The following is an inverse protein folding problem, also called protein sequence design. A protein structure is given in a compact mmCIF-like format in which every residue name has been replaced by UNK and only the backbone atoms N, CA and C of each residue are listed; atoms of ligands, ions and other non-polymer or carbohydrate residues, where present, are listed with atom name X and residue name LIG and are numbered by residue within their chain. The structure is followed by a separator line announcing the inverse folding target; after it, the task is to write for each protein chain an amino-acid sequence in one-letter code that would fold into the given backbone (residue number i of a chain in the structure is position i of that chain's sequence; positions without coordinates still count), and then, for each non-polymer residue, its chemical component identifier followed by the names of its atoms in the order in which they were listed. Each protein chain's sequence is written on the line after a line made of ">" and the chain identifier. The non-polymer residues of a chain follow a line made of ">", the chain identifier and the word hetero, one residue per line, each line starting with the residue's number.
data_IF_707919438873
#
_entry.id   IF_707919438873
#
_cell.length_a   1.000
_cell.length_b   1.000
_cell.length_c   1.000
_cell.angle_alpha   90.00
_cell.angle_beta   90.00
_cell.angle_gamma   90.00
#
_symmetry.space_group_name_H-M   'P 1'
#
loop_
_entity.id
_entity.type
_entity.pdbx_description
1 polymer ?
#
# COMPACT_ATOMS: atom_id res chain seq x y z
N UNK A 1 45.83 11.82 -114.04
CA UNK A 1 44.63 13.24 -113.93
C UNK A 1 42.88 12.39 -113.95
N UNK A 2 42.09 12.36 -112.98
CA UNK A 2 41.07 12.59 -112.96
C UNK A 2 39.97 12.07 -111.63
N UNK A 3 40.02 13.34 -110.91
CA UNK A 3 38.98 13.70 -110.33
C UNK A 3 38.03 12.88 -109.31
N UNK A 4 37.74 13.51 -108.50
CA UNK A 4 37.20 12.94 -107.15
C UNK A 4 35.99 13.68 -107.33
N UNK A 5 34.70 13.08 -107.19
CA UNK A 5 33.44 13.34 -106.98
C UNK A 5 33.21 14.44 -105.73
N UNK A 6 32.54 15.63 -106.42
CA UNK A 6 32.39 16.73 -105.61
C UNK A 6 31.53 16.24 -104.16
N UNK A 7 31.57 16.77 -103.04
CA UNK A 7 30.76 17.33 -102.38
C UNK A 7 29.41 18.17 -102.72
N UNK A 8 28.52 17.44 -103.04
CA UNK A 8 27.05 18.09 -103.12
C UNK A 8 26.72 18.59 -102.18
N UNK A 9 27.16 20.63 -102.13
CA UNK A 9 26.86 21.42 -101.63
C UNK A 9 25.17 21.55 -101.63
N UNK A 10 24.53 20.74 -100.73
CA UNK A 10 23.15 20.78 -101.22
C UNK A 10 22.02 22.05 -100.52
N UNK A 11 21.83 22.99 -101.43
CA UNK A 11 21.48 24.43 -101.59
C UNK A 11 19.94 23.93 -101.58
N UNK A 12 19.75 24.08 -99.85
CA UNK A 12 18.42 23.78 -100.27
C UNK A 12 17.57 25.36 -100.81
N UNK A 13 16.25 25.05 -101.86
CA UNK A 13 15.75 25.79 -102.72
C UNK A 13 14.87 26.31 -101.47
N UNK A 14 14.35 27.92 -101.79
CA UNK A 14 13.59 28.25 -100.70
C UNK A 14 12.14 27.83 -100.59
N UNK A 15 11.55 26.97 -100.99
CA UNK A 15 10.48 26.17 -100.68
C UNK A 15 10.81 24.97 -100.23
N UNK A 16 11.97 24.55 -100.00
CA UNK A 16 12.27 22.95 -99.00
C UNK A 16 12.99 24.18 -97.77
N UNK A 17 13.11 24.97 -97.65
CA UNK A 17 13.22 26.00 -96.20
C UNK A 17 11.96 26.20 -95.96
N UNK A 18 10.98 26.89 -96.66
CA UNK A 18 9.39 27.01 -96.17
C UNK A 18 8.77 25.51 -95.81
N UNK A 19 9.19 24.32 -96.34
CA UNK A 19 8.58 23.24 -95.90
C UNK A 19 9.06 22.64 -94.65
N UNK A 20 10.49 22.80 -94.65
CA UNK A 20 10.94 22.31 -93.30
C UNK A 20 10.70 23.35 -91.89
N UNK A 21 10.40 24.80 -92.03
CA UNK A 21 9.71 25.62 -91.16
C UNK A 21 8.40 25.64 -90.87
N UNK A 22 7.67 24.84 -91.89
CA UNK A 22 6.42 23.77 -91.25
C UNK A 22 5.91 22.93 -90.81
N UNK A 23 6.53 22.47 -91.29
CA UNK A 23 7.31 20.80 -90.29
C UNK A 23 7.71 21.31 -88.85
N UNK A 24 8.44 21.95 -88.90
CA UNK A 24 9.30 22.12 -87.66
C UNK A 24 8.22 22.87 -86.65
N UNK A 25 7.37 24.35 -87.10
CA UNK A 25 6.22 25.14 -86.20
C UNK A 25 5.28 23.89 -85.96
N UNK A 26 5.36 22.84 -86.41
CA UNK A 26 4.32 21.75 -85.70
C UNK A 26 4.88 20.79 -84.54
N UNK A 27 6.23 20.82 -84.60
CA UNK A 27 7.08 20.43 -83.60
C UNK A 27 7.46 21.08 -82.09
N UNK A 28 7.07 22.51 -82.40
CA UNK A 28 7.29 23.12 -80.99
C UNK A 28 6.16 23.21 -80.92
N UNK A 29 5.95 23.22 -79.12
CA UNK A 29 4.45 23.14 -78.26
C UNK A 29 4.01 24.74 -78.40
N UNK A 30 3.13 25.05 -78.59
CA UNK A 30 2.17 26.27 -78.91
C UNK A 30 2.41 27.64 -77.79
N UNK A 31 3.38 28.17 -78.50
CA UNK A 31 4.04 29.25 -77.44
C UNK A 31 3.40 29.44 -75.73
N UNK A 32 1.94 29.40 -76.25
CA UNK A 32 0.50 29.48 -74.55
C UNK A 32 1.31 27.86 -73.98
N UNK A 33 1.32 26.99 -74.35
CA UNK A 33 1.39 26.15 -73.75
C UNK A 33 3.22 25.86 -72.44
N UNK A 34 3.85 26.80 -73.57
CA UNK A 34 5.27 27.10 -72.72
C UNK A 34 5.28 28.11 -72.04
N UNK A 35 4.22 29.20 -72.05
CA UNK A 35 3.99 30.30 -70.85
C UNK A 35 3.37 29.82 -70.21
N UNK A 36 1.98 28.69 -69.92
CA UNK A 36 1.50 28.25 -68.81
C UNK A 36 2.51 27.58 -67.85
N UNK A 37 3.26 26.74 -69.09
CA UNK A 37 4.60 25.73 -68.02
C UNK A 37 5.19 26.88 -66.98
N UNK A 38 5.74 28.02 -67.59
CA UNK A 38 6.38 28.85 -67.05
C UNK A 38 5.53 29.59 -65.98
N UNK A 39 4.38 29.98 -65.83
CA UNK A 39 3.32 30.53 -64.91
C UNK A 39 3.18 28.95 -63.62
N UNK A 40 2.79 27.78 -64.27
CA UNK A 40 2.91 26.42 -63.31
C UNK A 40 4.35 26.90 -62.22
N UNK A 41 5.25 26.73 -63.05
CA UNK A 41 6.98 26.56 -62.94
C UNK A 41 6.84 27.73 -61.51
N UNK A 42 6.03 29.01 -61.84
CA UNK A 42 6.50 30.00 -60.72
C UNK A 42 5.72 29.75 -59.46
N UNK A 43 4.71 29.46 -59.95
CA UNK A 43 3.15 29.13 -58.75
C UNK A 43 3.73 27.35 -57.90
N UNK A 44 4.22 26.73 -58.76
CA UNK A 44 4.98 25.56 -57.64
C UNK A 44 6.16 26.16 -57.12
N UNK A 45 7.27 26.78 -57.46
CA UNK A 45 8.28 27.36 -56.51
C UNK A 45 7.54 28.11 -55.58
N UNK A 46 6.68 28.99 -55.59
CA UNK A 46 5.95 30.42 -54.76
C UNK A 46 5.28 29.29 -53.58
N UNK A 47 4.61 28.31 -53.98
CA UNK A 47 3.74 27.02 -52.83
C UNK A 47 4.87 26.24 -52.23
N UNK A 48 6.20 25.87 -52.79
CA UNK A 48 7.26 24.63 -51.93
C UNK A 48 7.56 25.69 -50.96
N UNK A 49 7.78 27.44 -51.31
CA UNK A 49 8.69 28.10 -50.32
C UNK A 49 7.57 28.74 -49.03
N UNK A 50 6.14 28.29 -49.22
CA UNK A 50 5.12 28.67 -48.45
C UNK A 50 5.21 27.10 -47.78
N UNK A 51 5.01 26.36 -47.72
CA UNK A 51 5.06 25.11 -47.58
C UNK A 51 6.59 24.60 -46.75
N UNK A 52 7.55 25.06 -46.70
CA UNK A 52 8.68 24.88 -46.72
C UNK A 52 9.01 25.91 -45.32
N UNK A 53 8.25 27.03 -45.48
CA UNK A 53 8.73 27.96 -44.37
C UNK A 53 7.36 27.79 -42.99
N UNK A 54 6.06 27.36 -43.62
CA UNK A 54 5.47 27.21 -43.00
C UNK A 54 5.44 25.53 -41.96
N UNK A 55 6.99 24.62 -42.41
CA UNK A 55 7.35 23.40 -41.60
C UNK A 55 8.62 23.90 -40.67
N UNK A 56 9.24 25.04 -41.25
CA UNK A 56 10.36 25.77 -40.66
C UNK A 56 9.26 26.39 -39.03
N UNK A 57 8.30 26.87 -39.45
CA UNK A 57 7.79 27.51 -37.96
C UNK A 57 7.17 26.75 -37.42
N UNK A 58 6.57 25.63 -37.93
CA UNK A 58 5.81 24.36 -37.01
C UNK A 58 7.00 23.85 -36.09
N UNK A 59 8.37 23.54 -36.86
CA UNK A 59 9.27 22.85 -36.24
C UNK A 59 9.99 23.71 -34.59
N UNK A 60 10.12 24.87 -35.43
CA UNK A 60 10.80 25.81 -34.29
C UNK A 60 9.57 26.37 -33.08
N UNK A 61 8.26 26.11 -33.40
CA UNK A 61 7.45 26.21 -31.78
C UNK A 61 7.49 24.96 -31.30
N UNK A 62 7.27 23.68 -32.11
CA UNK A 62 7.50 22.26 -31.41
C UNK A 62 8.99 22.18 -30.51
N UNK A 63 9.67 22.51 -31.24
CA UNK A 63 11.20 22.82 -30.21
C UNK A 63 10.99 23.42 -29.23
N UNK A 64 10.46 24.92 -29.35
CA UNK A 64 9.90 25.57 -28.47
C UNK A 64 8.95 24.92 -27.22
N UNK A 65 7.94 24.18 -27.72
CA UNK A 65 7.54 23.58 -26.07
C UNK A 65 7.87 22.22 -26.07
N UNK A 66 8.98 21.74 -26.23
CA UNK A 66 9.66 20.26 -26.18
C UNK A 66 10.87 20.65 -24.97
N UNK A 67 11.38 22.16 -25.45
CA UNK A 67 12.30 23.24 -24.34
C UNK A 67 11.65 23.25 -23.11
N UNK A 68 10.44 23.72 -23.39
CA UNK A 68 9.35 24.43 -22.07
C UNK A 68 9.17 23.16 -21.44
N UNK A 69 8.37 22.13 -21.97
CA UNK A 69 8.37 20.88 -21.11
C UNK A 69 9.74 19.88 -20.30
N UNK A 70 11.03 19.67 -21.27
CA UNK A 70 11.93 19.70 -20.41
C UNK A 70 12.74 20.19 -19.26
N UNK A 71 12.03 21.93 -19.18
CA UNK A 71 12.38 22.77 -18.10
C UNK A 71 11.53 21.88 -16.87
N UNK A 72 10.30 22.51 -17.59
CA UNK A 72 9.29 21.93 -16.33
C UNK A 72 9.76 20.78 -15.82
N UNK A 73 9.53 19.80 -16.28
CA UNK A 73 10.22 18.06 -16.10
C UNK A 73 11.30 18.33 -15.03
N UNK A 74 12.70 19.07 -15.54
CA UNK A 74 13.57 19.28 -14.70
C UNK A 74 13.66 19.91 -13.37
N UNK A 75 12.64 20.72 -13.47
CA UNK A 75 11.93 21.46 -12.47
C UNK A 75 11.50 20.33 -11.17
N UNK A 76 10.48 19.73 -11.71
CA UNK A 76 9.79 18.16 -10.55
C UNK A 76 10.70 17.23 -10.50
N UNK A 77 12.29 17.17 -11.05
CA UNK A 77 12.90 16.16 -10.34
C UNK A 77 13.62 16.82 -9.29
N UNK A 78 13.71 17.57 -9.60
CA UNK A 78 14.55 18.28 -8.58
C UNK A 78 13.54 18.55 -7.18
N UNK A 79 12.14 19.18 -7.24
CA UNK A 79 11.29 19.32 -6.08
C UNK A 79 10.61 17.58 -5.71
N UNK A 80 11.13 16.26 -6.37
CA UNK A 80 10.80 15.59 -6.05
C UNK A 80 12.02 14.89 -5.21
N UNK A 81 13.19 15.18 -5.67
CA UNK A 81 14.14 14.70 -4.81
C UNK A 81 13.93 15.48 -3.37
N UNK A 82 14.02 17.18 -3.29
CA UNK A 82 14.01 17.55 -2.59
C UNK A 82 12.60 17.54 -1.23
N UNK A 83 11.88 16.60 -1.90
CA UNK A 83 10.17 15.91 -1.47
C UNK A 83 11.00 14.62 -0.91
N UNK A 84 11.42 13.92 -1.25
CA UNK A 84 12.49 12.94 -0.77
C UNK A 84 12.95 12.93 0.35
N UNK A 85 13.86 13.67 0.40
CA UNK A 85 14.79 14.28 1.33
C UNK A 85 14.35 14.66 2.18
N UNK A 86 13.52 15.54 2.48
CA UNK A 86 12.65 15.96 3.21
C UNK A 86 11.48 14.78 4.47
N UNK A 87 11.03 13.80 3.82
CA UNK A 87 10.28 12.79 3.72
C UNK A 87 11.63 12.08 4.85
N UNK A 88 12.48 11.47 4.48
CA UNK A 88 13.65 10.84 4.76
C UNK A 88 13.81 11.62 6.24
N UNK A 89 13.74 12.80 6.43
CA UNK A 89 14.70 13.68 7.18
C UNK A 89 13.29 13.86 8.73
N UNK A 90 12.10 13.70 7.89
CA UNK A 90 10.79 13.43 8.98
C UNK A 90 11.15 12.13 9.47
N UNK A 91 11.00 11.01 8.83
CA UNK A 91 11.11 9.39 9.25
C UNK A 91 12.03 9.71 10.56
N UNK A 92 13.45 9.98 10.21
CA UNK A 92 14.56 9.62 10.87
C UNK A 92 13.94 10.24 12.54
N UNK A 93 13.75 11.62 12.14
CA UNK A 93 13.00 12.89 13.60
C UNK A 93 12.14 12.10 14.37
N UNK A 94 11.11 11.15 13.56
CA UNK A 94 9.81 10.40 14.77
C UNK A 94 10.35 9.51 15.09
N UNK A 95 11.09 8.84 14.40
CA UNK A 95 11.83 7.42 14.85
C UNK A 95 12.81 7.81 16.07
N UNK A 96 13.72 9.32 16.41
CA UNK A 96 14.51 9.62 17.02
C UNK A 96 13.53 9.94 18.75
N UNK A 97 12.38 10.90 18.39
CA UNK A 97 11.57 11.14 19.20
C UNK A 97 10.73 9.87 19.66
N UNK A 98 10.24 8.98 19.10
CA UNK A 98 9.76 7.63 19.29
C UNK A 98 10.78 6.84 20.74
N UNK A 99 11.93 6.94 20.13
CA UNK A 99 12.98 6.53 21.26
C UNK A 99 13.38 6.75 22.22
N UNK A 100 13.04 8.31 22.30
CA UNK A 100 13.36 9.18 23.33
C UNK A 100 12.23 8.97 24.25
N UNK A 101 11.10 8.86 23.98
CA UNK A 101 9.80 8.10 24.71
C UNK A 101 10.14 7.42 25.43
N UNK A 102 10.68 6.26 24.88
CA UNK A 102 10.79 4.75 25.76
C UNK A 102 11.99 4.99 26.35
N UNK A 103 12.94 5.72 25.83
CA UNK A 103 14.36 5.83 27.11
C UNK A 103 13.66 6.71 28.36
N UNK A 104 12.79 7.61 28.49
CA UNK A 104 12.34 8.12 29.82
C UNK A 104 11.41 7.43 30.15
N UNK A 105 10.60 6.69 29.98
CA UNK A 105 9.70 5.49 30.43
C UNK A 105 10.37 4.61 30.89
N UNK A 106 11.56 4.18 30.12
CA UNK A 106 12.55 3.32 31.02
C UNK A 106 13.67 3.39 31.78
N UNK A 107 13.84 4.75 31.97
CA UNK A 107 14.36 5.81 33.16
C UNK A 107 13.47 5.60 34.38
N UNK A 108 12.48 6.02 34.42
CA UNK A 108 11.25 6.19 34.86
C UNK A 108 10.88 4.16 36.08
N UNK A 109 11.05 3.68 34.88
CA UNK A 109 10.90 2.44 35.30
C UNK A 109 12.40 2.25 36.03
N UNK A 110 13.51 2.08 35.92
CA UNK A 110 14.66 2.06 36.72
C UNK A 110 14.43 2.92 38.50
N UNK A 111 14.20 3.83 38.18
CA UNK A 111 14.06 5.12 39.06
C UNK A 111 12.81 4.31 40.54
N UNK A 112 11.67 3.80 39.76
CA UNK A 112 10.69 3.27 40.28
C UNK A 112 11.10 1.83 40.89
N UNK A 113 11.86 0.91 40.46
CA UNK A 113 12.52 -0.20 40.88
C UNK A 113 13.91 -0.14 41.93
N UNK A 114 14.74 1.35 42.03
CA UNK A 114 15.42 1.74 42.85
C UNK A 114 14.87 1.81 44.19
N UNK A 115 13.95 3.10 44.05
CA UNK A 115 13.04 3.05 45.18
C UNK A 115 12.55 2.01 46.09
N UNK A 116 12.09 0.95 45.14
CA UNK A 116 11.54 -0.38 45.86
C UNK A 116 12.84 -1.15 46.54
N UNK A 117 13.90 -1.25 45.99
CA UNK A 117 15.07 -1.56 46.51
C UNK A 117 15.48 -1.21 48.08
N UNK A 118 15.75 0.19 47.73
CA UNK A 118 16.02 1.22 48.75
C UNK A 118 14.80 1.02 49.99
N UNK A 119 13.71 1.02 50.21
CA UNK A 119 12.69 0.71 50.44
C UNK A 119 12.70 -0.52 51.27
N UNK A 120 13.04 -1.84 50.70
CA UNK A 120 13.41 -3.18 50.77
C UNK A 120 14.84 -3.43 51.93
N UNK A 121 15.72 -2.58 51.40
CA UNK A 121 16.79 -2.46 52.43
C UNK A 121 16.65 -1.57 53.74
N UNK A 122 15.60 -0.60 53.63
CA UNK A 122 15.00 -0.37 54.92
C UNK A 122 14.55 -1.35 55.48
N UNK A 123 13.38 -1.96 55.01
CA UNK A 123 12.61 -2.96 55.89
C UNK A 123 13.95 -4.30 56.57
N UNK A 124 14.49 -4.34 55.83
CA UNK A 124 15.70 -5.61 56.19
C UNK A 124 16.62 -5.01 57.05
N UNK A 125 16.99 -3.79 57.38
CA UNK A 125 17.47 -3.01 58.96
C UNK A 125 16.29 -3.06 59.78
N UNK A 126 14.99 -3.36 59.78
CA UNK A 126 14.54 -3.16 60.58
C UNK A 126 14.05 -4.35 61.05
N UNK A 127 14.13 -5.29 60.10
CA UNK A 127 14.05 -6.67 60.72
C UNK A 127 15.33 -7.43 61.40
N UNK A 128 16.50 -7.13 61.10
CA UNK A 128 17.86 -7.19 61.83
C UNK A 128 17.74 -6.63 62.89
N UNK A 129 17.15 -5.37 63.28
CA UNK A 129 17.22 -4.67 64.99
C UNK A 129 16.18 -5.51 65.40
N UNK A 130 15.09 -6.25 64.82
CA UNK A 130 13.98 -6.74 66.14
C UNK A 130 14.49 -7.96 66.26
N UNK A 131 15.40 -9.02 65.37
CA UNK A 131 15.97 -10.44 65.61
C UNK A 131 17.14 -10.18 66.64
N UNK A 132 17.87 -8.70 66.92
CA UNK A 132 18.39 -8.43 67.65
C UNK A 132 18.08 -8.56 68.49
N UNK A 133 16.96 -7.26 69.26
CA UNK A 133 16.11 -7.20 70.34
C UNK A 133 15.88 -9.11 71.21
N UNK A 134 14.88 -9.64 70.01
CA UNK A 134 15.13 -11.04 69.64
C UNK A 134 15.88 -11.77 70.62
N UNK A 135 17.06 -11.82 70.28
CA UNK A 135 17.97 -12.48 70.30
C UNK A 135 18.49 -12.44 71.71
N UNK A 136 18.64 -10.69 72.18
CA UNK A 136 18.97 -10.34 73.58
C UNK A 136 18.15 -10.91 74.66
N UNK A 137 16.97 -10.77 74.09
CA UNK A 137 16.12 -11.05 75.42
C UNK A 137 15.69 -13.03 75.58
N UNK A 138 16.28 -13.61 74.47
CA UNK A 138 16.21 -15.14 74.75
C UNK A 138 17.61 -15.24 75.42
N UNK A 139 18.76 -14.36 75.47
CA UNK A 139 19.96 -14.69 76.49
C UNK A 139 19.62 -14.34 77.94
N UNK A 140 18.91 -13.37 77.98
CA UNK A 140 18.23 -12.91 79.65
C UNK A 140 17.15 -13.78 79.99
N UNK A 141 16.42 -14.78 79.23
CA UNK A 141 15.73 -15.05 80.08
C UNK A 141 15.44 -16.32 80.10
N UNK A 142 16.77 -17.67 80.30
CA UNK A 142 16.82 -18.89 80.09
C UNK A 142 15.82 -20.30 80.65
N UNK A 143 14.68 -19.92 80.46
CA UNK A 143 13.67 -20.38 80.81
C UNK A 143 12.34 -20.16 81.45
N UNK A 144 10.83 -20.33 80.35
CA UNK A 144 9.87 -20.29 81.04
C UNK A 144 9.49 -22.10 81.28
N UNK A 145 9.37 -22.18 82.69
CA UNK A 145 8.98 -23.57 82.76
C UNK A 145 7.58 -23.89 82.27
N UNK A 146 7.41 -24.14 80.42
CA UNK A 146 6.32 -24.86 80.28
C UNK A 146 5.61 -25.68 80.43
N UNK A 147 4.46 -25.95 81.23
CA UNK A 147 3.97 -26.97 81.62
C UNK A 147 3.60 -28.12 80.06
N UNK A 148 4.72 -29.02 79.99
CA UNK A 148 4.98 -29.59 78.67
C UNK A 148 3.44 -30.33 77.96
N UNK A 149 2.67 -30.85 79.11
CA UNK A 149 1.01 -31.46 78.92
C UNK A 149 0.31 -30.16 77.64
N UNK A 150 0.49 -29.25 77.95
CA UNK A 150 -0.43 -28.23 77.68
C UNK A 150 0.11 -28.01 75.94
N UNK A 151 1.59 -27.63 76.23
CA UNK A 151 2.22 -27.19 74.98
C UNK A 151 2.03 -28.81 74.00
N UNK A 152 2.49 -29.54 74.33
CA UNK A 152 2.77 -31.03 73.63
C UNK A 152 0.75 -30.76 72.46
N UNK A 153 0.12 -30.46 73.51
CA UNK A 153 -1.35 -30.59 72.81
C UNK A 153 -1.77 -29.65 71.78
N UNK A 154 -1.12 -28.26 71.78
CA UNK A 154 -1.22 -27.33 71.06
C UNK A 154 -0.47 -27.38 70.08
N UNK A 155 0.86 -28.10 70.04
CA UNK A 155 1.69 -28.19 69.08
C UNK A 155 1.25 -29.20 68.43
N UNK A 156 0.73 -30.04 68.78
CA UNK A 156 0.06 -31.22 67.81
C UNK A 156 -1.23 -30.58 66.91
N UNK A 157 -1.65 -29.52 67.61
CA UNK A 157 -3.11 -29.47 67.00
C UNK A 157 -2.72 -28.04 65.92
N UNK A 158 -1.42 -27.64 65.86
CA UNK A 158 -0.66 -26.47 65.52
C UNK A 158 -0.11 -27.73 64.26
N UNK A 159 0.53 -28.44 64.12
CA UNK A 159 1.07 -29.27 63.26
C UNK A 159 -0.43 -29.91 62.33
N UNK A 160 -1.28 -30.46 62.98
CA UNK A 160 -2.69 -30.91 62.08
C UNK A 160 -3.09 -29.79 61.24
N UNK A 161 -2.79 -28.45 62.18
CA UNK A 161 -3.71 -27.42 60.82
C UNK A 161 -2.42 -26.84 60.00
N UNK A 162 -0.98 -27.01 60.45
CA UNK A 162 -0.04 -26.77 59.25
C UNK A 162 -0.26 -27.75 58.44
N UNK A 163 -0.10 -29.11 57.96
CA UNK A 163 -0.55 -30.24 57.67
C UNK A 163 -2.03 -29.68 56.72
N UNK A 164 -3.23 -29.25 57.23
CA UNK A 164 -4.00 -28.83 56.32
C UNK A 164 -4.25 -27.87 55.36
N UNK A 165 -3.05 -26.84 55.77
CA UNK A 165 -2.71 -25.78 55.06
C UNK A 165 -1.88 -26.13 53.79
N UNK A 166 -0.83 -27.11 53.81
CA UNK A 166 -0.26 -27.84 53.35
C UNK A 166 -1.15 -28.49 51.78
N UNK A 167 -1.97 -29.42 52.22
CA UNK A 167 -2.54 -29.46 51.54
C UNK A 167 -3.68 -29.09 50.87
N UNK A 168 -4.30 -27.59 51.41
CA UNK A 168 -4.98 -26.71 51.11
C UNK A 168 -3.93 -25.82 49.73
N UNK A 169 -3.09 -25.58 50.14
CA UNK A 169 -2.12 -25.08 49.06
C UNK A 169 -2.08 -25.83 47.96
N UNK A 170 -1.51 -26.95 48.29
CA UNK A 170 -1.29 -27.95 47.04
C UNK A 170 -2.62 -28.00 45.98
N UNK A 171 -3.89 -28.47 46.32
CA UNK A 171 -5.44 -27.78 46.03
C UNK A 171 -5.02 -26.66 45.44
N UNK A 172 -5.23 -25.62 46.01
CA UNK A 172 -5.50 -24.31 45.14
C UNK A 172 -3.87 -24.29 43.94
N UNK A 173 -2.63 -24.87 44.07
CA UNK A 173 -2.08 -24.88 43.23
C UNK A 173 -1.89 -25.85 41.84
N UNK A 174 -3.27 -26.60 42.28
CA UNK A 174 -3.88 -27.91 41.29
C UNK A 174 -4.70 -26.53 40.65
N UNK A 175 -5.60 -26.13 41.39
CA UNK A 175 -6.49 -25.27 40.42
C UNK A 175 -5.82 -24.64 39.64
N UNK A 176 -5.25 -23.78 40.19
CA UNK A 176 -4.38 -22.40 38.99
C UNK A 176 -3.83 -23.32 38.07
N UNK A 177 -3.40 -24.55 38.02
CA UNK A 177 -2.61 -24.68 37.08
C UNK A 177 -3.12 -25.21 36.09
N UNK A 178 -4.84 -25.86 36.63
CA UNK A 178 -5.98 -26.40 35.47
C UNK A 178 -6.25 -25.51 34.79
N UNK A 179 -6.50 -24.12 35.61
CA UNK A 179 -7.02 -22.25 35.10
C UNK A 179 -6.02 -21.69 34.11
N UNK A 180 -4.62 -22.15 34.31
CA UNK A 180 -4.14 -21.69 32.74
C UNK A 180 -4.09 -22.73 31.99
N UNK A 181 -4.27 -24.07 32.11
CA UNK A 181 -4.02 -24.93 31.15
C UNK A 181 -5.54 -24.90 30.10
N UNK A 182 -6.85 -24.40 30.98
CA UNK A 182 -7.77 -23.48 30.08
C UNK A 182 -7.24 -22.19 29.35
N UNK A 183 -6.84 -21.65 30.03
CA UNK A 183 -6.26 -20.33 29.09
C UNK A 183 -5.55 -20.36 27.69
N UNK A 184 -4.93 -21.11 28.17
CA UNK A 184 -4.14 -21.25 27.10
C UNK A 184 -4.95 -22.06 25.87
N UNK A 185 -5.74 -23.17 26.13
CA UNK A 185 -6.51 -23.56 25.13
C UNK A 185 -7.64 -22.74 24.74
N UNK A 186 -8.30 -21.41 25.26
CA UNK A 186 -8.63 -20.63 24.72
C UNK A 186 -8.13 -19.74 23.94
N UNK A 187 -6.40 -19.15 24.40
CA UNK A 187 -5.90 -18.49 23.61
C UNK A 187 -5.65 -19.26 22.06
N UNK A 188 -5.28 -20.41 21.82
CA UNK A 188 -5.03 -21.09 21.07
C UNK A 188 -6.25 -21.31 20.25
N UNK A 189 -7.14 -21.40 20.58
CA UNK A 189 -8.74 -20.77 19.78
C UNK A 189 -8.96 -19.89 19.52
N UNK A 190 -8.71 -18.83 19.92
CA UNK A 190 -8.29 -17.35 19.42
C UNK A 190 -7.62 -17.18 18.34
N UNK A 191 -6.31 -17.57 18.17
CA UNK A 191 -5.63 -17.59 17.31
C UNK A 191 -5.84 -18.62 16.32
N UNK A 192 -6.53 -19.51 16.57
CA UNK A 192 -6.83 -20.27 15.30
C UNK A 192 -8.01 -19.79 14.62
N UNK A 193 -8.59 -19.13 15.44
CA UNK A 193 -10.21 -18.39 14.63
C UNK A 193 -9.17 -17.11 14.13
N UNK A 194 -8.45 -16.44 14.42
CA UNK A 194 -7.80 -15.20 13.79
C UNK A 194 -7.11 -15.56 12.92
N UNK A 195 -6.27 -16.63 12.57
CA UNK A 195 -5.80 -17.24 11.48
C UNK A 195 -6.79 -17.63 10.47
N UNK A 196 -8.01 -18.35 10.63
CA UNK A 196 -8.91 -18.44 9.91
C UNK A 196 -9.56 -17.38 9.18
N UNK A 197 -9.91 -16.47 9.98
CA UNK A 197 -10.51 -14.81 9.37
C UNK A 197 -9.31 -14.25 8.86
N UNK A 198 -7.95 -14.15 8.86
CA UNK A 198 -6.74 -14.10 7.97
C UNK A 198 -6.45 -14.83 6.28
N UNK A 199 -6.74 -16.39 6.83
CA UNK A 199 -6.87 -16.80 5.45
C UNK A 199 -8.39 -17.11 4.29
N UNK A 200 -9.31 -16.66 5.27
CA UNK A 200 -10.50 -15.94 4.40
C UNK A 200 -10.97 -14.57 3.97
N UNK A 201 -9.50 -13.64 4.65
CA UNK A 201 -9.32 -12.71 3.85
C UNK A 201 -7.91 -12.44 2.26
N UNK A 202 -8.36 -13.85 1.62
CA UNK A 202 -7.98 -14.02 0.30
C UNK A 202 -9.04 -13.18 -0.67
N UNK A 203 -8.71 -12.04 -1.62
CA UNK A 203 -10.05 -11.23 -2.41
C UNK A 203 -10.14 -12.28 -3.30
N UNK A 204 -11.14 -12.69 -2.96
CA UNK A 204 -12.37 -13.18 -3.76
C UNK A 204 -12.96 -12.45 -3.82
N UNK A 205 -13.45 -11.72 -5.05
CA UNK A 205 -14.74 -11.14 -5.24
C UNK A 205 -16.08 -11.24 -5.39
N UNK A 206 -16.67 -11.26 -3.85
CA UNK A 206 -17.85 -11.40 -4.03
C UNK A 206 -18.31 -10.81 -2.58
N UNK A 207 -19.37 -9.57 -3.07
CA UNK A 207 -19.41 -8.89 -1.89
C UNK A 207 -20.19 -9.63 -0.23
N UNK A 208 -19.78 -9.34 0.52
CA UNK A 208 -20.51 -10.23 1.67
C UNK A 208 -22.58 -10.88 1.41
N UNK A 209 -22.31 -11.73 1.23
CA UNK A 209 -23.67 -12.02 0.97
C UNK A 209 -24.75 -11.88 1.95
N UNK A 210 -25.64 -11.13 1.54
CA UNK A 210 -26.93 -10.65 2.39
C UNK A 210 -27.65 -11.56 3.41
N UNK A 211 -27.23 -12.78 3.25
CA UNK A 211 -27.95 -14.36 3.14
C UNK A 211 -27.49 -15.09 4.16
N UNK A 212 -27.91 -15.86 5.30
CA UNK A 212 -27.00 -16.29 6.49
C UNK A 212 -27.43 -18.09 5.58
N UNK A 213 -26.88 -18.39 5.64
CA UNK A 213 -27.24 -20.65 5.04
C UNK A 213 -27.15 -21.33 5.68
N UNK A 214 -28.63 -21.99 6.19
CA UNK A 214 -28.03 -23.11 7.40
C UNK A 214 -28.80 -24.42 6.35
N UNK A 215 -27.42 -25.23 6.87
CA UNK A 215 -27.36 -26.66 6.12
C UNK A 215 -28.65 -27.70 6.89
N UNK A 216 -29.54 -27.97 5.97
CA UNK A 216 -30.22 -28.86 6.72
C UNK A 216 -30.62 -30.25 5.74
N UNK A 217 -30.62 -31.49 6.74
CA UNK A 217 -31.04 -32.47 5.62
C UNK A 217 -32.51 -32.97 6.18
N UNK A 218 -33.17 -33.17 5.01
CA UNK A 218 -34.26 -33.70 4.86
C UNK A 218 -34.51 -35.35 5.69
N UNK A 219 -35.70 -35.57 5.99
CA UNK A 219 -35.80 -37.20 6.36
C UNK A 219 -35.72 -38.14 5.41
N UNK A 220 -35.20 -37.99 3.90
CA UNK A 220 -34.65 -38.81 3.15
C UNK A 220 -33.60 -38.62 2.79
N UNK A 221 -32.08 -37.61 3.52
CA UNK A 221 -31.39 -37.09 3.77
C UNK A 221 -30.59 -36.32 2.70
N UNK A 222 -31.67 -35.75 1.93
CA UNK A 222 -31.13 -34.75 0.85
C UNK A 222 -30.89 -33.52 1.45
N UNK A 223 -30.18 -32.87 1.26
CA UNK A 223 -29.28 -31.70 1.86
C UNK A 223 -30.34 -30.63 1.39
N UNK A 224 -30.74 -29.90 2.25
CA UNK A 224 -31.57 -28.55 1.50
C UNK A 224 -30.92 -27.48 1.93
N UNK A 225 -30.98 -26.51 1.30
CA UNK A 225 -29.83 -25.26 1.33
C UNK A 225 -30.82 -24.38 1.88
N UNK A 226 -31.35 -23.59 3.05
CA UNK A 226 -32.01 -22.44 3.51
C UNK A 226 -31.64 -21.53 3.67
N UNK A 227 -31.93 -20.27 2.99
CA UNK A 227 -31.75 -19.11 2.52
C UNK A 227 -32.19 -18.21 3.78
N UNK A 228 -31.68 -17.70 4.58
CA UNK A 228 -32.41 -16.73 5.53
C UNK A 228 -31.65 -15.40 5.44
N UNK A 229 -32.17 -14.48 5.10
CA UNK A 229 -31.89 -13.15 4.52
C UNK A 229 -31.09 -12.79 6.14
N UNK A 230 -30.20 -12.39 6.72
CA UNK A 230 -29.95 -11.65 7.68
C UNK A 230 -30.59 -10.27 8.17
N UNK A 231 -31.00 -10.04 8.92
CA UNK A 231 -32.30 -8.97 9.26
C UNK A 231 -31.15 -7.48 9.43
N UNK A 232 -30.97 -6.50 9.00
CA UNK A 232 -30.59 -5.35 9.32
C UNK A 232 -31.20 -4.87 10.30
N UNK A 233 -30.08 -4.44 11.23
CA UNK A 233 -29.90 -3.55 11.95
C UNK A 233 -30.87 -1.96 12.09
N UNK A 234 -31.57 -1.41 12.37
CA UNK A 234 -32.20 -0.20 12.43
C UNK A 234 -31.11 0.80 12.94
N UNK A 235 -30.07 1.14 11.94
CA UNK A 235 -28.76 2.05 12.29
C UNK A 235 -28.18 2.97 10.88
N UNK A 236 -28.73 3.64 10.84
CA UNK A 236 -27.99 4.45 10.28
C UNK A 236 -28.65 5.26 8.88
N UNK A 237 -29.87 6.55 9.16
CA UNK A 237 -30.00 7.36 8.46
C UNK A 237 -28.98 7.88 6.91
N UNK A 238 -28.62 7.28 5.73
CA UNK A 238 -28.31 7.67 4.97
C UNK A 238 -29.54 7.78 3.90
N UNK A 239 -30.36 8.79 3.52
CA UNK A 239 -31.17 8.86 2.19
C UNK A 239 -30.72 8.04 1.18
N UNK A 240 -31.36 7.41 0.58
CA UNK A 240 -30.66 7.02 -0.91
C UNK A 240 -31.40 7.65 -1.66
N UNK A 241 -30.72 8.63 -2.25
CA UNK A 241 -30.83 9.15 -3.43
C UNK A 241 -30.06 8.22 -4.52
N UNK A 242 -30.65 7.19 -5.20
CA UNK A 242 -30.86 6.26 -6.54
C UNK A 242 -31.92 7.10 -7.16
N UNK A 243 -31.61 7.71 -7.89
CA UNK A 243 -32.20 8.44 -9.11
C UNK A 243 -33.40 7.10 -9.69
N UNK A 244 -34.63 7.88 -8.93
CA UNK A 244 -36.10 6.88 -9.56
C UNK A 244 -35.50 6.67 -11.33
N UNK A 245 -35.60 5.22 -11.77
CA UNK A 245 -35.44 4.75 -12.77
C UNK A 245 -37.35 4.92 -13.48
N UNK A 246 -37.50 5.91 -14.46
CA UNK A 246 -38.35 6.24 -15.08
C UNK A 246 -38.40 5.00 -16.52
N UNK A 247 -39.66 4.04 -16.58
CA UNK A 247 -40.01 3.26 -17.70
C UNK A 247 -39.85 4.30 -19.31
N UNK A 248 -39.41 4.35 -19.78
CA UNK A 248 -39.97 4.55 -21.59
C UNK A 248 -39.92 3.59 -22.10
N UNK A 249 -41.56 3.53 -22.39
CA UNK A 249 -42.08 2.29 -23.14
C UNK A 249 -41.86 2.32 -24.75
N UNK A 250 -41.16 0.94 -25.01
CA UNK A 250 -40.51 0.69 -25.85
C UNK A 250 -39.13 -0.29 -26.15
N UNK A 251 -38.02 0.28 -25.13
CA UNK A 251 -36.83 -0.74 -24.91
C UNK A 251 -37.30 -2.27 -24.08
N UNK A 252 -36.71 -2.89 -24.51
CA UNK A 252 -36.45 -4.42 -23.72
C UNK A 252 -35.63 -4.07 -22.83
N UNK A 253 -35.79 -4.68 -21.77
CA UNK A 253 -35.38 -4.79 -20.58
C UNK A 253 -33.86 -5.51 -20.70
N UNK A 254 -32.81 -5.51 -20.95
CA UNK A 254 -31.52 -5.58 -20.70
C UNK A 254 -31.24 -6.85 -19.90
N UNK A 255 -30.67 -7.97 -19.88
CA UNK A 255 -30.69 -8.55 -18.46
C UNK A 255 -29.61 -8.14 -18.34
#
# INVERSE_FOLDING_TARGET
>A
MASAPATMSTRYTIDELKSLGRACSNRLPPASAVQAMFLYEMQRQTEIEKLFHSRMFELARAKDSDNSTAIRVQKLEVDLKDLRRRIDASDLQERLATSQVRFTAQQAKIDGCDAKSAFQDQRIATLETALADVNAVKTANPDPTLNEEAVSNDLATIQADVEALYDERDALINMHNESNARIQKLEDLVRQLTLQMSINNSPSNSSPAMVQRLPMQNTNGQAIELTVPRGGGLSSGKENRVAARTFTPGEPWAR
#
